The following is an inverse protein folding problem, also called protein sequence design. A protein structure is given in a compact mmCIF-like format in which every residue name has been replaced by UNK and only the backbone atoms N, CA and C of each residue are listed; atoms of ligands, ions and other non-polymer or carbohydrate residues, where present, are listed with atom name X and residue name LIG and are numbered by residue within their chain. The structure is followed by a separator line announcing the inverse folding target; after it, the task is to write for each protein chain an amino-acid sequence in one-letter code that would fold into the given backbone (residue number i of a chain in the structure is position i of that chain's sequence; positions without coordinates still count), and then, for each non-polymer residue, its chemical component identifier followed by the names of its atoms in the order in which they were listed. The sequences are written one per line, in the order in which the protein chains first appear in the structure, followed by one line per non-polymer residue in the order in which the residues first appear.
data_IF_912929750570
#
_entry.id   IF_912929750570
#
_cell.length_a   1.000
_cell.length_b   1.000
_cell.length_c   1.000
_cell.angle_alpha   90.00
_cell.angle_beta   90.00
_cell.angle_gamma   90.00
#
_symmetry.space_group_name_H-M   'P 1'
#
loop_
_entity.id
_entity.type
_entity.pdbx_description
1 polymer ?
#
# COMPACT_ATOMS: atom_id res chain seq x y z
N UNK A 1 -14.54 -2.25 10.20
CA UNK A 1 -13.24 -2.84 11.01
C UNK A 1 -11.74 -2.68 9.63
N UNK A 2 -12.38 -3.41 8.43
CA UNK A 2 -11.39 -3.19 6.91
C UNK A 2 -11.01 -2.00 6.90
N UNK A 3 -11.76 -0.82 6.49
CA UNK A 3 -11.57 0.09 6.42
C UNK A 3 -10.78 1.15 7.52
N UNK A 4 -11.32 0.93 8.74
CA UNK A 4 -10.46 1.67 9.52
C UNK A 4 -8.78 1.44 10.06
N UNK A 5 -9.04 -0.13 9.73
CA UNK A 5 -7.49 -0.45 9.82
C UNK A 5 -6.40 0.07 8.11
N UNK A 6 -7.19 -0.20 7.28
CA UNK A 6 -6.59 0.58 6.02
C UNK A 6 -6.43 2.05 6.34
N UNK A 7 -7.52 3.06 6.78
CA UNK A 7 -7.55 4.42 6.91
C UNK A 7 -5.96 4.64 7.84
N UNK A 8 -6.10 4.08 9.01
CA UNK A 8 -5.24 3.64 9.90
C UNK A 8 -3.16 3.60 9.21
N UNK A 9 -3.28 2.41 8.66
CA UNK A 9 -2.15 2.51 7.48
C UNK A 9 -1.49 3.70 6.75
N UNK A 10 -2.83 4.05 5.92
CA UNK A 10 -2.44 5.20 4.84
C UNK A 10 -2.32 6.57 6.37
N UNK A 11 -2.45 6.69 7.21
CA UNK A 11 -2.00 7.45 7.63
C UNK A 11 -0.80 8.05 8.20
N UNK A 12 -0.33 6.54 8.52
CA UNK A 12 0.96 6.54 9.23
C UNK A 12 1.59 6.44 8.16
N UNK A 13 1.29 6.23 7.05
CA UNK A 13 2.39 6.20 5.56
C UNK A 13 2.59 7.57 5.10
N UNK A 14 1.72 8.02 5.08
CA UNK A 14 1.04 9.68 4.11
C UNK A 14 2.09 10.66 5.50
N UNK A 15 1.91 10.09 6.60
CA UNK A 15 2.72 11.19 7.58
C UNK A 15 3.94 10.73 7.57
N UNK A 16 4.62 9.95 6.90
CA UNK A 16 6.02 9.41 6.96
C UNK A 16 6.58 8.74 7.99
N UNK A 17 5.36 8.00 8.89
CA UNK A 17 5.97 7.40 10.29
C UNK A 17 5.97 6.07 10.08
N UNK A 18 6.94 5.76 9.24
CA UNK A 18 7.56 4.20 8.98
C UNK A 18 7.63 3.35 9.99
N UNK A 19 8.14 4.11 11.03
CA UNK A 19 7.94 3.38 12.74
C UNK A 19 7.11 2.75 13.09
N UNK A 20 5.93 3.67 13.21
CA UNK A 20 4.36 3.28 13.08
C UNK A 20 3.74 2.12 12.37
N UNK A 21 4.36 2.42 11.14
CA UNK A 21 3.86 1.53 9.87
C UNK A 21 4.27 0.23 10.59
N UNK A 22 5.76 0.44 10.67
CA UNK A 22 6.43 -1.35 11.53
C UNK A 22 5.94 -1.98 12.46
N UNK A 23 5.29 -1.13 13.04
CA UNK A 23 4.75 -1.60 14.70
C UNK A 23 3.55 -2.45 13.91
N UNK A 24 2.70 -2.10 12.75
CA UNK A 24 1.19 -2.82 12.60
C UNK A 24 1.73 -4.03 11.54
N UNK A 25 2.86 -4.25 11.23
CA UNK A 25 3.56 -5.40 10.72
C UNK A 25 3.77 -6.80 11.56
N UNK A 26 3.07 -7.52 11.11
CA UNK A 26 3.55 -8.68 11.26
C UNK A 26 5.03 -9.32 11.56
N UNK A 27 5.61 -10.16 12.37
CA UNK A 27 6.70 -10.48 11.70
C UNK A 27 6.80 -11.93 10.70
N UNK A 28 5.91 -12.50 10.72
CA UNK A 28 5.79 -13.43 9.17
C UNK A 28 5.39 -12.77 7.90
N UNK A 29 5.26 -11.60 8.07
CA UNK A 29 4.40 -10.64 6.60
C UNK A 29 4.98 -11.49 5.59
N UNK A 30 4.11 -11.23 4.12
CA UNK A 30 4.65 -11.53 2.71
C UNK A 30 4.53 -10.03 2.28
N UNK A 31 5.65 -9.85 1.43
CA UNK A 31 5.56 -8.58 0.62
C UNK A 31 5.99 -8.98 -0.64
N UNK A 32 4.50 -8.55 -1.44
CA UNK A 32 4.77 -9.31 -3.01
C UNK A 32 4.93 -7.52 -3.66
N UNK A 33 6.09 -7.47 -4.50
CA UNK A 33 5.99 -5.89 -5.40
C UNK A 33 6.07 -6.89 -6.82
N UNK A 34 5.01 -6.56 -7.41
CA UNK A 34 4.09 -7.31 -8.45
C UNK A 34 5.19 -6.75 -9.68
N UNK A 35 5.71 -7.88 -10.30
CA UNK A 35 6.88 -7.86 -11.43
C UNK A 35 8.25 -7.10 -11.12
N UNK A 36 8.44 -7.28 -9.77
CA UNK A 36 9.70 -7.15 -9.02
C UNK A 36 10.59 -8.36 -8.03
N UNK A 37 9.90 -8.20 -7.06
CA UNK A 37 10.06 -8.97 -5.78
C UNK A 37 8.94 -9.52 -5.07
N UNK A 38 9.64 -10.58 -4.35
CA UNK A 38 9.06 -11.12 -3.10
C UNK A 38 9.79 -11.15 -1.92
N UNK A 39 9.34 -10.47 -0.96
CA UNK A 39 10.24 -10.64 0.55
C UNK A 39 9.27 -10.96 1.47
N UNK A 40 9.78 -12.14 2.04
CA UNK A 40 9.38 -12.74 3.58
C UNK A 40 9.80 -12.80 5.08
N UNK A 41 8.93 -11.87 5.44
CA UNK A 41 9.54 -11.34 7.54
C UNK A 41 9.72 -10.31 6.90
N UNK A 42 9.78 -9.83 8.33
CA UNK A 42 9.45 -8.42 9.05
C UNK A 42 10.67 -8.10 8.59
N UNK A 43 11.71 -8.32 8.59
CA UNK A 43 13.67 -7.88 8.60
C UNK A 43 13.63 -7.48 6.92
N UNK A 44 12.85 -8.66 6.02
CA UNK A 44 13.12 -8.11 4.68
C UNK A 44 12.25 -6.81 3.80
N UNK A 45 10.97 -7.06 4.68
CA UNK A 45 9.72 -5.97 4.10
C UNK A 45 10.18 -5.02 4.83
N UNK A 46 11.17 -4.43 5.92
CA UNK A 46 11.88 -3.03 6.10
C UNK A 46 12.75 -2.67 5.18
N UNK A 47 13.02 -3.33 3.97
CA UNK A 47 13.69 -2.78 2.64
C UNK A 47 12.64 -2.04 2.31
N UNK A 48 11.18 -2.68 1.92
CA UNK A 48 10.41 -2.33 0.86
C UNK A 48 9.67 -0.69 1.23
N UNK A 49 9.49 -0.48 2.67
CA UNK A 49 9.71 1.00 3.36
C UNK A 49 10.36 1.55 3.50
N UNK A 50 11.88 1.61 3.31
CA UNK A 50 13.00 2.01 3.21
C UNK A 50 13.02 2.73 1.66
N UNK A 51 12.43 2.17 0.41
CA UNK A 51 12.02 2.48 -0.31
C UNK A 51 11.20 3.69 -0.92
N UNK A 52 9.89 3.29 -0.17
CA UNK A 52 9.16 4.38 0.16
C UNK A 52 9.50 5.39 0.50
N UNK A 53 10.21 5.32 1.71
CA UNK A 53 10.14 6.78 2.32
C UNK A 53 11.57 7.51 1.54
N UNK A 54 12.67 6.67 0.85
CA UNK A 54 13.11 7.69 -0.41
C UNK A 54 12.87 8.48 -1.20
N UNK A 55 11.16 7.93 -1.56
CA UNK A 55 9.97 8.37 -2.72
C UNK A 55 9.82 9.71 -2.41
N UNK A 56 9.34 10.49 -2.41
CA UNK A 56 8.91 11.78 -2.04
C UNK A 56 7.17 12.22 -3.14
N UNK A 57 7.56 11.24 -4.74
CA UNK A 57 6.45 11.49 -5.40
C UNK A 57 5.02 10.59 -5.07
N UNK A 58 4.99 10.37 -3.98
CA UNK A 58 3.54 9.80 -3.94
C UNK A 58 2.27 10.51 -2.77
N UNK A 59 1.65 10.26 -2.95
CA UNK A 59 0.07 10.06 -1.57
C UNK A 59 -0.66 8.75 -1.75
N UNK A 60 -0.77 8.37 -0.57
CA UNK A 60 -2.07 7.08 -1.01
C UNK A 60 -3.45 7.73 -0.23
N UNK A 61 -4.41 7.42 -0.82
CA UNK A 61 -5.56 7.48 -0.11
C UNK A 61 -6.33 5.95 -0.72
N UNK A 62 -7.71 5.78 -0.12
CA UNK A 62 -8.42 4.68 0.54
C UNK A 62 -9.33 5.18 -1.13
N UNK A 63 -9.47 3.42 -1.26
CA UNK A 63 -10.25 3.65 -2.65
C UNK A 63 -10.81 1.94 -2.60
N UNK A 64 -11.04 1.72 -4.12
CA UNK A 64 -11.69 0.07 -4.18
C UNK A 64 -10.80 0.14 -5.33
N UNK A 65 -10.53 -1.32 -5.75
CA UNK A 65 -9.68 -1.94 -6.77
C UNK A 65 -10.87 -2.92 -7.01
N UNK A 66 -12.00 -3.21 -8.62
CA UNK A 66 -12.92 -4.73 -8.54
C UNK A 66 -13.46 -4.98 -7.08
N UNK A 67 -14.16 -3.58 -6.41
CA UNK A 67 -15.02 -4.00 -5.50
C UNK A 67 -14.13 -4.40 -3.95
N UNK A 68 -12.74 -4.56 -4.39
CA UNK A 68 -11.95 -4.75 -2.83
C UNK A 68 -11.37 -3.54 -2.34
N UNK A 69 -11.15 -3.45 -1.32
CA UNK A 69 -10.69 -2.26 -0.63
C UNK A 69 -9.25 -2.63 -1.00
N UNK A 70 -8.58 -1.36 -1.49
CA UNK A 70 -7.46 -1.06 -1.77
C UNK A 70 -7.09 0.23 -1.28
N UNK A 71 -5.69 0.72 -1.22
CA UNK A 71 -4.54 2.16 -0.73
C UNK A 71 -4.74 2.08 -2.57
N UNK A 72 -4.94 3.01 -2.64
CA UNK A 72 -4.98 4.00 -3.99
C UNK A 72 -3.49 4.96 -4.00
N UNK A 73 -2.60 4.47 -4.93
CA UNK A 73 -1.11 5.74 -5.40
C UNK A 73 -1.44 6.42 -6.10
N UNK A 74 -1.13 7.68 -5.92
CA UNK A 74 -1.14 9.14 -6.20
C UNK A 74 0.06 9.59 -6.58
N UNK A 75 0.45 10.39 -7.47
CA UNK A 75 1.76 11.23 -7.41
C UNK A 75 0.68 12.90 -7.46
N UNK A 76 1.15 13.47 -6.25
CA UNK A 76 0.18 14.47 -6.46
C UNK A 76 1.55 15.98 -7.00
N UNK A 77 2.50 15.66 -7.43
CA UNK A 77 3.04 16.37 -8.21
C UNK A 77 3.03 16.28 -9.68
N UNK A 78 2.36 15.77 -9.97
CA UNK A 78 2.00 15.38 -11.61
C UNK A 78 0.61 15.54 -12.23
N UNK A 79 -0.49 15.23 -12.33
CA UNK A 79 -1.82 14.91 -12.64
C UNK A 79 -2.78 14.26 -11.71
N UNK A 80 -2.14 13.75 -10.67
CA UNK A 80 -2.84 13.32 -9.67
C UNK A 80 -3.34 11.84 -9.91
N UNK A 81 -3.24 11.33 -10.54
CA UNK A 81 -3.63 9.64 -11.33
C UNK A 81 -3.52 8.83 -10.49
N UNK A 82 -4.02 7.76 -10.68
CA UNK A 82 -3.85 6.90 -10.02
C UNK A 82 -2.62 6.31 -10.60
N UNK A 83 -1.26 5.54 -10.49
CA UNK A 83 -0.43 5.10 -10.75
C UNK A 83 -0.46 3.54 -10.38
N UNK A 84 -0.58 3.08 -9.03
CA UNK A 84 -0.60 2.02 -8.57
C UNK A 84 -1.76 2.03 -7.27
N UNK A 85 -1.76 0.35 -7.33
CA UNK A 85 -2.66 -0.01 -5.77
C UNK A 85 -2.08 -0.69 -4.58
N UNK A 86 -1.98 -0.81 -3.81
CA UNK A 86 -1.56 -1.82 -2.55
C UNK A 86 -3.01 -2.57 -1.90
N UNK A 87 -3.11 -3.90 -2.35
CA UNK A 87 -3.82 -4.60 -1.22
C UNK A 87 -2.79 -5.39 0.27
N UNK A 88 -3.77 -4.76 0.97
CA UNK A 88 -3.20 -5.08 2.58
C UNK A 88 -4.06 -6.34 3.36
N UNK A 89 -3.80 -7.31 3.91
CA UNK A 89 -4.01 -8.28 4.52
C UNK A 89 -4.26 -8.68 5.83
N UNK A 90 -4.86 -8.21 6.54
CA UNK A 90 -5.03 -8.43 8.07
C UNK A 90 -4.85 -9.76 8.66
N UNK A 91 -4.66 -9.96 9.93
CA UNK A 91 -4.74 -10.86 11.14
C UNK A 91 -5.10 -10.04 12.06
N UNK A 92 -6.14 -9.94 12.78
CA UNK A 92 -6.55 -8.98 13.67
C UNK A 92 -5.64 -7.73 13.34
N UNK A 93 -5.22 -7.44 14.32
CA UNK A 93 -4.55 -5.72 13.74
C UNK A 93 -3.28 -6.10 12.91
N UNK A 94 -2.71 -6.92 13.08
CA UNK A 94 -1.06 -7.14 12.18
C UNK A 94 -1.80 -7.37 10.68
N UNK A 95 -0.58 -6.82 9.73
CA UNK A 95 -0.61 -6.54 8.85
C UNK A 95 0.26 -7.94 8.12
N UNK A 96 -0.35 -9.25 7.33
CA UNK A 96 0.36 -10.42 7.07
C UNK A 96 0.83 -10.65 5.64
N UNK A 97 0.16 -9.48 4.81
CA UNK A 97 0.48 -9.97 3.32
C UNK A 97 -0.06 -8.40 2.85
N UNK A 98 1.26 -8.76 2.00
CA UNK A 98 1.36 -6.89 1.47
C UNK A 98 0.91 -7.30 -0.34
N UNK A 99 0.52 -6.96 -0.80
CA UNK A 99 0.72 -6.74 -2.47
C UNK A 99 0.78 -5.16 -3.30
N UNK A 100 1.88 -5.36 -2.91
CA UNK A 100 2.17 -3.45 -3.91
C UNK A 100 1.71 -3.74 -5.51
N UNK A 101 1.15 -3.18 -6.57
CA UNK A 101 0.70 -3.01 -8.30
C UNK A 101 1.38 -1.60 -8.59
N UNK A 102 2.18 -0.75 -8.08
CA UNK A 102 3.20 0.63 -8.57
C UNK A 102 3.80 0.16 -9.99
N UNK A 103 4.38 -1.15 -9.81
CA UNK A 103 5.05 -1.86 -10.73
C UNK A 103 4.23 -2.39 -12.20
N UNK A 104 3.51 -2.05 -11.81
CA UNK A 104 2.07 -3.35 -12.90
C UNK A 104 0.67 -2.65 -13.14
N UNK A 105 1.61 -1.11 -13.86
CA UNK A 105 0.66 -0.38 -14.96
C UNK A 105 -1.01 -0.98 -15.49
N UNK A 106 -0.65 -2.13 -16.02
CA UNK A 106 -1.36 -2.85 -17.16
C UNK A 106 -2.51 -3.68 -15.94
N UNK A 107 -2.15 -3.86 -14.26
CA UNK A 107 -3.65 -3.90 -13.21
C UNK A 107 -4.68 -3.09 -13.57
N UNK A 108 -4.35 -2.28 -13.79
CA UNK A 108 -5.36 -0.94 -13.74
C UNK A 108 -6.24 -0.40 -15.17
N UNK A 109 -5.64 -1.13 -16.09
CA UNK A 109 -6.14 -0.67 -17.80
C UNK A 109 -7.55 -0.91 -17.64
N UNK A 110 -8.04 -1.97 -17.04
CA UNK A 110 -9.01 -3.03 -16.82
C UNK A 110 -9.68 -2.98 -15.43
N UNK A 111 -9.17 -2.24 -14.78
CA UNK A 111 -9.63 -2.24 -13.29
C UNK A 111 -10.73 -1.23 -12.70
N UNK A 112 -11.87 -1.79 -12.65
CA UNK A 112 -12.80 -0.61 -12.01
C UNK A 112 -11.94 -0.20 -10.52
N UNK A 113 -11.35 1.40 -10.79
CA UNK A 113 -11.10 1.84 -9.53
C UNK A 113 -12.23 2.93 -9.50
N UNK A 114 -12.46 2.96 -7.88
CA UNK A 114 -13.33 3.92 -6.94
C UNK A 114 -12.86 4.11 -5.76
N UNK A 115 -12.46 5.76 -5.98
CA UNK A 115 -11.62 6.30 -4.90
C UNK A 115 -12.54 6.53 -3.88
N UNK A 116 -12.06 6.41 -2.48
CA UNK A 116 -13.39 7.04 -1.66
C UNK A 116 -13.05 8.78 -0.87
N UNK A 117 -14.01 9.29 -1.24
CA UNK A 117 -13.78 10.66 -0.80
C UNK A 117 -13.51 10.67 0.64
N UNK A 118 -12.66 11.72 0.61
CA UNK A 118 -11.91 11.94 1.99
C UNK A 118 -12.76 13.42 2.33
#
# INVERSE_FOLDING_TARGET
EEERRLRRYIDLFNARDFDGVRALIAEDVQVDVVNRTRLDGKKEASTYFGNYERLGDWALSLGFVDDLPAILIRNPQADDAVRGFVLVHWRGEEVVRIRDFRHAPYCLENAHVRPVAV
#
